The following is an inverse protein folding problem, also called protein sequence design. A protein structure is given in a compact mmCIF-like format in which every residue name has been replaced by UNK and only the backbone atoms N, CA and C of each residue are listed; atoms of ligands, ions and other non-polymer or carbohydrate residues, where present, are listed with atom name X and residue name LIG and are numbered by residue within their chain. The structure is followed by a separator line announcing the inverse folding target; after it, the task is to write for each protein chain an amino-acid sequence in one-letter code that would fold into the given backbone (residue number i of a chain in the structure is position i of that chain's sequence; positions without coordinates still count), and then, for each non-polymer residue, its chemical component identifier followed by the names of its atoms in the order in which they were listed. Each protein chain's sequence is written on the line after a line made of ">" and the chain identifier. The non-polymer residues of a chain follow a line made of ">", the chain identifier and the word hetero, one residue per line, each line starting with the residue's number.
data_IF_557955719212
#
_entry.id   IF_557955719212
#
_cell.length_a   1.000
_cell.length_b   1.000
_cell.length_c   1.000
_cell.angle_alpha   90.00
_cell.angle_beta   90.00
_cell.angle_gamma   90.00
#
_symmetry.space_group_name_H-M   'P 1'
#
loop_
_entity.id
_entity.type
_entity.pdbx_description
1 polymer ?
#
# COMPACT_ATOMS: atom_id res chain seq x y z
N UNK A 1 24.42 4.11 -6.25
CA UNK A 1 23.63 4.83 -6.73
C UNK A 1 22.27 4.62 -6.34
N UNK A 2 21.38 5.31 -6.48
CA UNK A 2 20.37 5.06 -5.60
C UNK A 2 19.64 4.58 -6.84
N UNK A 3 18.67 3.39 -6.74
CA UNK A 3 17.58 3.03 -7.60
C UNK A 3 15.93 3.23 -7.13
N UNK A 4 16.20 4.11 -6.05
CA UNK A 4 14.96 4.80 -5.88
C UNK A 4 13.26 4.99 -6.68
N UNK A 5 12.88 3.98 -6.68
CA UNK A 5 11.84 3.98 -7.71
C UNK A 5 10.64 5.38 -6.91
N UNK A 6 9.94 5.81 -8.23
CA UNK A 6 9.36 6.87 -8.28
C UNK A 6 7.74 7.00 -7.73
N UNK A 7 6.95 7.30 -6.63
CA UNK A 7 6.05 6.71 -6.77
C UNK A 7 4.99 8.05 -6.06
N UNK A 8 5.39 9.09 -6.71
CA UNK A 8 4.21 10.19 -6.77
C UNK A 8 3.30 10.28 -7.59
N UNK A 9 3.17 9.33 -8.82
CA UNK A 9 2.04 9.16 -9.15
C UNK A 9 0.85 8.39 -8.69
N UNK A 10 0.98 8.31 -7.54
CA UNK A 10 -0.45 7.79 -7.16
C UNK A 10 -0.66 9.32 -6.28
N UNK A 11 -0.39 10.26 -6.32
CA UNK A 11 -0.87 11.51 -6.11
C UNK A 11 -1.41 12.09 -7.29
N UNK A 12 -1.30 12.07 -8.36
CA UNK A 12 -1.29 12.55 -9.30
C UNK A 12 -2.23 11.61 -10.72
N UNK A 13 -2.24 10.32 -10.23
CA UNK A 13 -2.84 9.93 -11.41
C UNK A 13 -1.89 9.11 -12.67
N UNK A 14 -0.74 9.81 -12.54
CA UNK A 14 0.69 9.07 -12.98
C UNK A 14 1.05 7.60 -13.07
N UNK A 15 1.69 7.14 -14.29
CA UNK A 15 2.20 5.94 -13.94
C UNK A 15 3.14 5.74 -12.89
N UNK A 16 3.10 4.32 -12.46
CA UNK A 16 3.65 3.75 -10.67
C UNK A 16 4.68 2.99 -11.95
N UNK A 17 6.23 2.39 -10.91
CA UNK A 17 6.43 1.43 -10.86
C UNK A 17 6.20 0.26 -11.44
N UNK A 18 6.93 -0.56 -11.80
CA UNK A 18 6.36 -1.89 -12.26
C UNK A 18 6.40 -2.66 -10.46
N UNK A 19 5.00 -3.32 -9.80
CA UNK A 19 4.84 -4.09 -9.15
C UNK A 19 6.14 -5.21 -8.81
N UNK A 20 6.56 -5.92 -10.09
CA UNK A 20 7.10 -7.31 -10.03
C UNK A 20 8.37 -7.22 -10.24
N UNK A 21 9.36 -5.44 -9.79
CA UNK A 21 10.22 -5.54 -9.83
C UNK A 21 10.75 -4.48 -8.20
N UNK A 22 10.34 -5.14 -7.29
CA UNK A 22 10.18 -4.94 -6.37
C UNK A 22 11.37 -5.45 -5.24
N UNK A 23 12.76 -5.03 -5.17
CA UNK A 23 13.98 -5.76 -3.82
C UNK A 23 13.45 -6.20 -3.03
N UNK A 24 13.66 -7.48 -2.64
CA UNK A 24 12.99 -8.17 -1.22
C UNK A 24 14.42 -8.29 -0.68
N UNK A 25 14.82 -8.18 0.13
CA UNK A 25 16.49 -8.17 1.43
C UNK A 25 16.14 -10.05 1.07
N UNK A 26 17.88 -10.21 0.89
CA UNK A 26 17.95 -12.07 0.98
C UNK A 26 17.71 -12.92 2.10
N UNK A 27 17.84 -11.82 3.69
CA UNK A 27 17.61 -12.33 4.48
C UNK A 27 16.38 -12.63 5.11
N UNK A 28 15.28 -12.79 4.29
CA UNK A 28 13.93 -12.20 5.34
C UNK A 28 13.49 -13.54 6.05
N UNK A 29 13.74 -14.57 4.85
CA UNK A 29 13.24 -15.75 5.50
C UNK A 29 11.65 -15.91 5.84
N UNK A 30 11.75 -16.48 7.03
CA UNK A 30 10.14 -16.95 7.20
C UNK A 30 9.19 -15.09 7.56
N UNK A 31 10.02 -14.37 7.69
CA UNK A 31 9.43 -13.18 7.98
C UNK A 31 8.51 -12.82 6.28
N UNK A 32 8.60 -13.10 5.80
CA UNK A 32 8.46 -12.90 4.69
C UNK A 32 6.83 -13.33 4.23
N UNK A 33 6.56 -14.34 4.94
CA UNK A 33 5.42 -15.05 4.56
C UNK A 33 4.59 -14.67 5.79
N UNK A 34 4.79 -14.50 7.06
CA UNK A 34 4.28 -13.82 8.12
C UNK A 34 3.61 -12.23 7.30
N UNK A 35 4.42 -11.35 6.54
CA UNK A 35 4.59 -10.19 5.66
C UNK A 35 3.29 -10.01 4.81
N UNK A 36 3.78 -11.02 4.14
CA UNK A 36 2.92 -11.15 2.90
C UNK A 36 1.17 -11.66 3.78
N UNK A 37 0.67 -12.42 4.69
CA UNK A 37 -0.43 -13.12 5.34
C UNK A 37 -0.87 -11.63 6.07
N UNK A 38 0.13 -10.57 6.44
CA UNK A 38 -0.66 -9.40 7.47
C UNK A 38 -0.85 -8.51 6.62
N UNK A 39 0.36 -8.16 5.42
CA UNK A 39 -0.38 -7.19 4.53
C UNK A 39 -1.83 -7.42 3.86
N UNK A 40 -1.80 -8.77 3.36
CA UNK A 40 -2.95 -8.68 2.57
C UNK A 40 -4.29 -8.89 3.51
N UNK A 41 -4.18 -9.40 4.74
CA UNK A 41 -5.53 -9.03 5.19
C UNK A 41 -5.64 -7.88 5.36
N UNK A 42 -4.43 -6.79 6.01
CA UNK A 42 -4.76 -5.24 5.69
C UNK A 42 -5.66 -5.08 4.57
N UNK A 43 -5.03 -5.33 3.46
CA UNK A 43 -5.36 -4.61 2.05
C UNK A 43 -6.49 -5.26 2.39
N UNK A 44 -7.60 -6.29 2.24
CA UNK A 44 -8.72 -6.57 2.25
C UNK A 44 -9.63 -5.79 3.10
N UNK A 45 -9.10 -5.33 4.19
CA UNK A 45 -9.77 -4.57 5.24
C UNK A 45 -9.95 -3.04 4.47
N UNK A 46 -9.04 -2.61 4.30
CA UNK A 46 -8.80 -1.20 3.33
C UNK A 46 -9.58 -1.49 2.12
N UNK A 47 -9.48 -2.35 1.41
CA UNK A 47 -10.95 -2.43 0.20
C UNK A 47 -12.16 -2.05 1.16
N UNK A 48 -12.71 -2.91 2.01
CA UNK A 48 -13.81 -2.93 2.59
C UNK A 48 -14.23 -1.25 2.99
N UNK A 49 -13.11 -0.92 3.71
CA UNK A 49 -13.12 0.37 4.00
C UNK A 49 -13.32 1.80 3.14
N UNK A 50 -12.56 1.59 2.28
CA UNK A 50 -12.42 2.08 1.32
C UNK A 50 -14.09 2.37 -0.29
N UNK A 51 -14.62 1.19 -0.01
CA UNK A 51 -15.66 1.09 -0.55
C UNK A 51 -16.90 1.39 0.29
N UNK A 52 -16.55 1.52 1.59
CA UNK A 52 -17.86 2.17 2.62
C UNK A 52 -17.94 3.74 2.63
N UNK A 53 -16.47 4.23 2.79
CA UNK A 53 -16.56 5.73 2.42
C UNK A 53 -16.55 6.32 0.87
N UNK A 54 -16.78 5.67 -0.11
CA UNK A 54 -16.85 5.60 -1.30
C UNK A 54 -18.87 6.18 -0.75
N UNK A 55 -19.38 5.05 -0.14
CA UNK A 55 -20.92 5.18 -0.37
C UNK A 55 -20.96 5.93 0.49
N UNK A 56 -20.31 7.23 1.29
CA UNK A 56 -20.63 7.54 2.74
C UNK A 56 -20.99 7.15 3.79
N UNK A 57 -20.51 5.86 3.96
CA UNK A 57 -20.99 4.99 4.94
C UNK A 57 -19.74 5.40 6.14
N UNK A 58 -20.32 5.75 7.34
CA UNK A 58 -19.07 6.16 8.64
C UNK A 58 -17.45 6.36 8.22
N UNK A 59 -17.97 7.70 7.02
CA UNK A 59 -16.86 8.42 6.62
C UNK A 59 -15.64 8.57 7.35
N UNK A 60 -16.39 8.97 8.88
CA UNK A 60 -14.81 9.51 9.61
C UNK A 60 -14.23 8.33 9.88
N UNK A 61 -15.10 7.34 10.76
CA UNK A 61 -14.28 6.01 11.02
C UNK A 61 -13.47 5.28 10.01
N UNK A 62 -14.12 5.09 8.45
CA UNK A 62 -13.40 4.78 7.63
C UNK A 62 -12.31 5.33 7.60
N UNK A 63 -12.20 6.44 7.26
CA UNK A 63 -10.89 7.51 6.71
C UNK A 63 -10.33 7.30 8.20
N UNK A 64 -10.52 7.23 9.35
CA UNK A 64 -9.45 6.56 10.27
C UNK A 64 -8.91 5.05 9.97
N UNK A 65 -9.84 4.01 10.07
CA UNK A 65 -9.35 3.00 9.46
C UNK A 65 -8.61 3.22 8.14
N UNK A 66 -8.66 4.12 7.28
CA UNK A 66 -7.72 3.61 6.13
C UNK A 66 -6.33 4.43 6.72
N UNK A 67 -6.21 5.17 7.21
CA UNK A 67 -5.13 5.77 7.93
C UNK A 67 -4.21 4.82 8.81
N UNK A 68 -4.85 4.42 9.38
CA UNK A 68 -4.40 2.94 10.32
C UNK A 68 -3.53 2.12 9.48
N UNK A 69 -3.92 1.66 8.45
CA UNK A 69 -3.83 0.52 7.25
C UNK A 69 -2.55 1.12 6.92
N UNK A 70 -2.72 2.45 6.22
CA UNK A 70 -1.22 3.01 5.56
C UNK A 70 -0.26 2.70 6.47
N UNK A 71 -0.19 3.36 7.64
CA UNK A 71 0.41 3.73 8.26
C UNK A 71 1.21 2.22 8.74
N UNK A 72 0.43 1.58 9.26
CA UNK A 72 0.74 0.13 9.95
C UNK A 72 1.23 -0.90 8.42
N UNK A 73 1.17 -1.27 7.70
CA UNK A 73 1.72 -1.47 6.29
C UNK A 73 2.89 -0.57 6.26
N UNK A 74 3.05 0.43 6.30
CA UNK A 74 4.34 1.35 5.97
C UNK A 74 5.22 0.76 6.96
N UNK A 75 5.07 0.37 8.31
CA UNK A 75 5.54 -0.12 9.52
C UNK A 75 6.38 -1.50 8.89
N UNK A 76 5.26 -2.44 9.21
CA UNK A 76 5.65 -3.61 8.62
C UNK A 76 6.78 -3.87 7.58
N UNK A 77 6.35 -2.81 6.16
CA UNK A 77 7.28 -2.87 5.55
C UNK A 77 8.91 -2.22 5.90
N UNK A 78 8.67 -1.37 6.63
CA UNK A 78 10.18 -1.29 6.70
C UNK A 78 10.96 -1.96 7.24
N UNK A 79 10.14 -2.97 8.60
CA UNK A 79 10.64 -3.25 9.61
C UNK A 79 11.55 -4.73 8.67
N UNK A 80 10.66 -5.13 7.64
CA UNK A 80 11.17 -6.41 7.17
C UNK A 80 12.26 -6.04 5.73
N UNK A 81 12.45 -4.43 5.97
CA UNK A 81 13.44 -4.13 4.75
C UNK A 81 12.96 -4.03 3.31
N UNK A 82 11.96 -4.11 2.95
CA UNK A 82 11.38 -3.78 1.72
C UNK A 82 10.89 -2.12 1.92
N UNK A 83 11.88 -1.06 1.27
CA UNK A 83 12.19 -0.05 1.36
C UNK A 83 10.94 0.57 0.23
N UNK A 84 10.79 -0.02 -1.16
CA UNK A 84 10.08 0.19 -1.57
C UNK A 84 8.41 0.83 -1.33
N UNK A 85 8.20 -0.73 -0.40
CA UNK A 85 6.46 -0.62 -0.15
C UNK A 85 6.55 0.68 1.00
N UNK A 86 7.58 0.64 1.62
CA UNK A 86 7.31 1.99 2.87
C UNK A 86 7.54 2.68 2.40
N UNK A 87 7.85 3.83 1.06
CA UNK A 87 8.18 4.27 0.50
C UNK A 87 6.32 4.98 -0.02
N UNK A 88 6.07 3.77 -0.47
CA UNK A 88 4.68 3.97 -1.40
C UNK A 88 3.88 4.08 -0.36
N UNK A 89 3.93 3.28 0.79
CA UNK A 89 2.79 3.74 1.82
C UNK A 89 2.52 4.82 2.42
N UNK A 90 4.18 5.63 2.53
CA UNK A 90 4.38 7.00 2.81
C UNK A 90 3.85 8.09 1.83
N UNK A 91 3.89 7.62 0.77
CA UNK A 91 3.29 8.28 -0.53
C UNK A 91 1.80 8.34 -0.31
N UNK A 92 0.83 6.92 -0.39
CA UNK A 92 -0.56 6.75 0.08
C UNK A 92 -0.96 7.51 0.84
N UNK A 93 -0.21 7.44 2.05
CA UNK A 93 -0.63 8.19 3.37
C UNK A 93 -0.86 10.11 2.56
N UNK A 94 0.26 10.79 2.83
CA UNK A 94 0.74 11.80 2.01
C UNK A 94 -0.79 12.50 0.76
N UNK A 95 -0.92 11.45 -0.05
CA UNK A 95 -2.01 11.75 -1.01
C UNK A 95 -3.23 11.70 0.18
N UNK A 96 -3.58 10.68 0.63
CA UNK A 96 -4.89 10.80 1.33
C UNK A 96 -4.74 12.01 1.89
N UNK A 97 -4.26 12.56 2.39
CA UNK A 97 -4.60 14.18 3.33
C UNK A 97 -4.49 15.12 2.13
N UNK A 98 -4.11 14.91 1.32
CA UNK A 98 -3.86 16.22 0.14
C UNK A 98 -5.18 16.01 -0.93
N UNK A 99 -5.41 14.94 -1.28
CA UNK A 99 -6.66 14.45 -2.48
C UNK A 99 -8.36 15.16 -1.58
N UNK A 100 -8.69 15.95 -2.71
CA UNK A 100 -10.40 16.05 -1.84
C UNK A 100 -10.77 14.18 -1.83
N UNK A 101 -12.01 14.83 -1.38
CA UNK A 101 -12.63 13.59 -0.59
C UNK A 101 -13.13 12.53 -1.96
N UNK A 102 -13.48 13.03 -2.87
CA UNK A 102 -14.35 12.01 -3.87
C UNK A 102 -13.10 11.86 -4.37
N UNK A 103 -11.84 11.51 -4.52
CA UNK A 103 -10.70 11.87 -5.41
C UNK A 103 -9.94 10.57 -4.63
N UNK A 104 -10.41 10.29 -3.47
CA UNK A 104 -9.38 9.43 -2.11
C UNK A 104 -9.95 7.99 -2.75
N UNK A 105 -11.23 7.31 -3.14
CA UNK A 105 -11.45 6.19 -3.16
C UNK A 105 -10.29 5.49 -4.32
N UNK A 106 -10.66 6.57 -5.75
CA UNK A 106 -9.72 5.49 -6.68
C UNK A 106 -8.41 5.52 -6.07
N UNK A 107 -7.51 6.61 -5.61
CA UNK A 107 -6.32 6.60 -6.03
C UNK A 107 -6.08 5.22 -4.60
N UNK A 108 -6.77 5.04 -3.62
CA UNK A 108 -6.57 4.10 -2.51
C UNK A 108 -6.55 2.70 -3.15
N UNK A 109 -7.69 2.47 -4.01
CA UNK A 109 -7.64 1.23 -4.98
C UNK A 109 -7.02 1.04 -5.92
N UNK A 110 -6.58 2.49 -6.99
CA UNK A 110 -5.13 1.74 -7.50
C UNK A 110 -4.15 1.27 -6.32
N UNK A 111 -3.58 1.84 -5.06
CA UNK A 111 -2.99 1.50 -4.29
C UNK A 111 -2.71 0.15 -3.80
N UNK A 112 -4.22 -0.30 -3.36
CA UNK A 112 -4.58 -1.71 -3.12
C UNK A 112 -3.74 -2.72 -4.16
N UNK A 113 -4.32 -2.35 -5.24
CA UNK A 113 -3.71 -3.27 -6.87
C UNK A 113 -2.97 -3.18 -6.81
N UNK A 114 -1.87 -2.50 -6.69
CA UNK A 114 -0.73 -2.12 -7.47
C UNK A 114 0.33 -2.99 -5.94
N UNK A 115 -0.19 -2.63 -4.96
CA UNK A 115 0.80 -3.39 -3.46
C UNK A 115 0.25 -5.01 -3.26
N UNK A 116 -0.72 -5.26 -3.80
CA UNK A 116 -1.42 -6.69 -3.95
C UNK A 116 -0.72 -7.33 -4.93
N UNK A 117 -0.79 -6.64 -6.35
CA UNK A 117 0.52 -7.47 -7.23
C UNK A 117 1.45 -7.81 -6.84
N UNK A 118 2.51 -6.55 -5.86
CA UNK A 118 3.92 -6.86 -5.69
C UNK A 118 4.05 -8.21 -4.60
N UNK A 119 2.79 -7.91 -3.74
CA UNK A 119 2.51 -9.34 -3.18
C UNK A 119 2.82 -10.84 -3.13
N UNK A 120 1.91 -10.99 -4.51
CA UNK A 120 1.58 -11.88 -4.97
C UNK A 120 2.67 -12.37 -5.75
N UNK A 121 3.45 -11.40 -6.14
CA UNK A 121 4.92 -11.55 -7.15
C UNK A 121 6.10 -12.02 -6.30
N UNK A 122 5.63 -11.70 -4.82
CA UNK A 122 6.86 -12.39 -3.63
C UNK A 122 6.40 -14.08 -3.27
N UNK A 123 5.33 -14.38 -3.52
CA UNK A 123 4.78 -15.30 -3.18
C UNK A 123 4.69 -16.42 -4.32
N UNK A 124 4.70 -16.02 -5.32
CA UNK A 124 5.17 -16.91 -6.29
C UNK A 124 6.67 -17.11 -6.77
N UNK A 125 7.19 -16.67 -6.16
CA UNK A 125 9.27 -16.73 -6.60
C UNK A 125 9.77 -17.39 -5.06
N UNK A 126 8.89 -18.12 -4.38
CA UNK A 126 9.65 -19.33 -3.96
C UNK A 126 10.32 -20.71 -4.38
#
# INVERSE_FOLDING_TARGET
>A
MSNKKNFSGIRNNSPLPDPNNIEIPSDIGSLLDEYVDSASAMLEELERATLEYEASKNRSENAATIKRILHKIKGESGMVGIEDLAEFCHQAESAFEELAEEERPDMLLRFKDWISTAINSFACSS
#
